data_IF_655873789501
#
_entry.id   IF_655873789501
#
_cell.length_a   1.000
_cell.length_b   1.000
_cell.length_c   1.000
_cell.angle_alpha   90.00
_cell.angle_beta   90.00
_cell.angle_gamma   90.00
#
_symmetry.space_group_name_H-M   'P 1'
#
loop_
_entity.id
_entity.type
_entity.pdbx_description
1 polymer ?
#
# COMPACT_ATOMS: atom_id res chain seq x y z
N UNK A 1 -21.99 -7.77 -33.47
CA UNK A 1 -21.80 -7.08 -32.72
C UNK A 1 -21.30 -6.45 -31.53
N UNK A 2 -20.74 -5.68 -31.45
CA UNK A 2 -19.63 -5.53 -30.49
C UNK A 2 -20.58 -4.54 -29.36
N UNK A 3 -21.02 -5.49 -28.38
CA UNK A 3 -21.74 -4.71 -27.31
C UNK A 3 -21.02 -3.54 -26.55
N UNK A 4 -21.45 -2.47 -26.66
CA UNK A 4 -20.68 -1.28 -25.71
C UNK A 4 -20.61 -1.43 -24.26
N UNK A 5 -19.46 -1.33 -23.56
CA UNK A 5 -19.21 -1.48 -22.31
C UNK A 5 -20.29 -0.38 -21.41
N UNK A 6 -20.40 -0.48 -20.15
CA UNK A 6 -21.26 0.29 -19.20
C UNK A 6 -21.09 2.05 -19.38
N UNK A 7 -19.75 1.52 -19.29
CA UNK A 7 -19.50 3.49 -19.49
C UNK A 7 -19.84 3.76 -21.01
N UNK A 8 -19.26 3.24 -22.43
CA UNK A 8 -19.21 4.11 -23.47
C UNK A 8 -21.08 4.11 -23.41
N UNK A 9 -21.62 3.16 -23.20
CA UNK A 9 -23.46 3.94 -23.00
C UNK A 9 -23.66 4.77 -22.15
N UNK A 10 -23.21 4.76 -21.18
CA UNK A 10 -23.26 6.33 -20.26
C UNK A 10 -23.27 7.61 -21.15
N UNK A 11 -21.62 7.59 -21.61
CA UNK A 11 -20.89 8.85 -22.65
C UNK A 11 -22.23 8.88 -23.41
N UNK A 12 -22.29 8.03 -24.65
CA UNK A 12 -23.56 8.21 -25.17
C UNK A 12 -24.47 8.68 -24.88
N UNK A 13 -25.62 8.16 -23.94
CA UNK A 13 -26.57 8.32 -23.38
C UNK A 13 -26.67 10.19 -22.92
N UNK A 14 -25.50 10.49 -22.22
CA UNK A 14 -25.47 11.56 -22.12
C UNK A 14 -25.28 12.38 -23.03
N UNK A 15 -24.65 12.51 -23.61
CA UNK A 15 -23.95 13.46 -24.79
C UNK A 15 -25.33 13.30 -25.94
N UNK A 16 -26.10 12.07 -26.15
CA UNK A 16 -27.27 12.41 -27.14
C UNK A 16 -28.53 12.88 -26.39
N UNK A 17 -28.48 12.61 -24.87
CA UNK A 17 -29.70 13.60 -24.24
C UNK A 17 -29.39 15.17 -24.71
N UNK A 18 -27.84 15.28 -24.24
CA UNK A 18 -27.54 16.97 -24.65
C UNK A 18 -28.08 17.65 -25.58
N UNK A 19 -27.68 16.08 -26.80
CA UNK A 19 -27.98 16.85 -28.54
C UNK A 19 -29.41 17.11 -28.71
N UNK A 20 -30.36 16.40 -28.20
CA UNK A 20 -31.82 16.19 -28.67
C UNK A 20 -32.33 17.51 -27.91
N UNK A 21 -32.18 17.57 -26.74
CA UNK A 21 -32.60 18.84 -26.13
C UNK A 21 -32.26 20.37 -26.45
N UNK A 22 -30.92 20.72 -27.00
CA UNK A 22 -30.14 21.69 -27.04
C UNK A 22 -30.94 23.10 -27.85
N UNK A 23 -31.62 22.46 -28.70
CA UNK A 23 -32.50 23.56 -29.69
C UNK A 23 -33.89 23.73 -28.35
N UNK A 24 -34.18 22.93 -27.95
CA UNK A 24 -35.76 23.20 -26.90
C UNK A 24 -35.60 23.59 -25.33
N UNK A 25 -34.77 23.36 -25.29
CA UNK A 25 -33.64 23.82 -23.60
C UNK A 25 -33.01 25.29 -23.60
N UNK A 26 -33.10 26.32 -24.11
CA UNK A 26 -32.14 27.58 -24.73
C UNK A 26 -32.13 28.37 -23.56
N UNK A 27 -32.41 27.93 -22.45
CA UNK A 27 -32.87 29.32 -20.99
C UNK A 27 -32.77 28.05 -19.76
N UNK A 28 -32.33 26.89 -19.35
CA UNK A 28 -32.49 26.31 -18.65
C UNK A 28 -30.94 25.70 -17.78
N UNK A 29 -31.48 25.24 -16.50
CA UNK A 29 -30.09 24.98 -15.55
C UNK A 29 -30.47 22.76 -15.81
N UNK A 30 -29.03 22.57 -16.21
CA UNK A 30 -28.82 21.20 -16.53
C UNK A 30 -28.41 20.30 -15.11
N UNK A 31 -28.78 19.21 -14.46
CA UNK A 31 -28.19 18.98 -13.40
C UNK A 31 -28.06 17.63 -13.81
N UNK A 32 -26.68 17.25 -13.37
CA UNK A 32 -26.35 15.75 -13.51
C UNK A 32 -25.51 15.25 -12.72
N UNK A 33 -25.75 14.17 -12.05
CA UNK A 33 -25.12 13.61 -10.81
C UNK A 33 -24.18 12.18 -11.11
N UNK A 34 -22.70 12.73 -10.42
CA UNK A 34 -21.54 11.58 -10.86
C UNK A 34 -21.89 11.08 -12.83
N UNK A 35 -21.77 11.86 -13.48
CA UNK A 35 -21.60 11.53 -14.89
C UNK A 35 -20.40 10.80 -15.08
N UNK A 36 -19.22 10.84 -14.50
CA UNK A 36 -18.13 9.68 -14.70
C UNK A 36 -18.15 8.56 -14.47
N UNK A 37 -19.41 7.95 -13.52
CA UNK A 37 -19.57 6.26 -13.40
C UNK A 37 -18.70 5.83 -14.50
N UNK A 38 -18.23 4.64 -14.19
CA UNK A 38 -17.35 3.48 -14.74
C UNK A 38 -16.62 4.49 -15.95
N UNK A 39 -15.81 5.17 -15.37
CA UNK A 39 -15.13 5.86 -17.12
C UNK A 39 -13.51 6.11 -16.25
N UNK A 40 -12.62 5.63 -17.14
CA UNK A 40 -11.75 6.01 -16.42
C UNK A 40 -11.30 7.23 -16.97
N UNK A 41 -10.18 7.47 -16.13
CA UNK A 41 -9.51 9.36 -15.93
C UNK A 41 -9.74 10.36 -17.35
N UNK A 42 -9.22 9.71 -18.21
CA UNK A 42 -8.55 9.87 -19.72
C UNK A 42 -10.45 10.52 -20.30
N UNK A 43 -11.30 9.85 -20.35
CA UNK A 43 -12.18 9.74 -21.15
C UNK A 43 -12.87 10.83 -20.25
N UNK A 44 -13.14 10.17 -18.91
CA UNK A 44 -13.97 11.34 -17.83
C UNK A 44 -13.13 12.92 -18.38
N UNK A 45 -12.15 13.19 -18.57
CA UNK A 45 -11.74 14.88 -18.96
C UNK A 45 -12.15 14.87 -19.99
N UNK A 46 -12.57 13.97 -20.93
CA UNK A 46 -13.11 14.33 -22.60
C UNK A 46 -14.19 14.66 -22.66
N UNK A 47 -15.33 14.04 -21.39
CA UNK A 47 -16.30 14.26 -21.50
C UNK A 47 -17.11 15.45 -20.97
N UNK A 48 -16.00 15.91 -19.74
CA UNK A 48 -16.55 17.13 -19.13
C UNK A 48 -16.69 18.22 -20.59
N UNK A 49 -15.24 18.16 -21.10
CA UNK A 49 -15.07 18.90 -22.34
C UNK A 49 -16.56 19.30 -23.55
N UNK A 50 -16.86 18.24 -23.81
CA UNK A 50 -17.58 17.40 -24.94
C UNK A 50 -18.77 18.04 -24.16
N UNK A 51 -19.60 17.95 -23.13
CA UNK A 51 -20.50 18.19 -22.55
C UNK A 51 -20.67 19.74 -22.33
N UNK A 52 -19.50 20.79 -22.24
CA UNK A 52 -19.30 22.14 -21.85
C UNK A 52 -19.73 22.42 -23.21
N UNK A 53 -19.07 22.25 -24.39
CA UNK A 53 -19.85 22.55 -25.59
C UNK A 53 -20.82 22.26 -25.94
N UNK A 54 -21.47 21.23 -25.66
CA UNK A 54 -23.28 20.79 -26.16
C UNK A 54 -23.68 21.81 -25.39
N UNK A 55 -23.83 22.55 -24.05
CA UNK A 55 -24.70 23.17 -23.05
C UNK A 55 -24.66 24.68 -23.67
N UNK A 56 -25.84 24.72 -24.39
CA UNK A 56 -26.36 26.63 -25.10
C UNK A 56 -25.74 26.87 -24.26
N UNK A 57 -25.71 28.78 -24.65
CA UNK A 57 -25.15 29.94 -23.97
C UNK A 57 -25.36 30.03 -22.60
N UNK A 58 -26.74 30.16 -23.07
CA UNK A 58 -27.46 30.98 -21.94
C UNK A 58 -28.03 29.66 -20.72
N UNK A 59 -27.42 28.52 -21.10
CA UNK A 59 -27.38 27.82 -20.13
C UNK A 59 -26.47 27.41 -19.13
N UNK A 60 -27.40 26.96 -17.74
CA UNK A 60 -26.20 26.47 -16.86
C UNK A 60 -25.73 24.99 -16.72
N UNK A 61 -24.92 24.68 -16.72
CA UNK A 61 -24.86 22.85 -15.82
C UNK A 61 -24.07 23.03 -14.70
N UNK A 62 -25.17 22.08 -13.52
CA UNK A 62 -24.43 21.94 -12.59
C UNK A 62 -24.19 20.23 -12.52
N UNK A 63 -23.06 20.32 -11.99
CA UNK A 63 -22.56 18.57 -12.14
C UNK A 63 -22.15 18.22 -10.37
N UNK A 64 -22.19 17.16 -9.53
CA UNK A 64 -22.18 16.60 -8.31
C UNK A 64 -20.94 15.46 -9.20
N UNK A 65 -20.10 15.64 -8.50
CA UNK A 65 -18.63 14.42 -8.97
C UNK A 65 -17.55 14.59 -7.83
N UNK A 66 -17.16 13.28 -7.85
CA UNK A 66 -15.87 13.07 -7.02
C UNK A 66 -14.78 13.34 -8.08
N UNK A 67 -14.95 13.06 -9.61
CA UNK A 67 -13.79 13.09 -10.53
C UNK A 67 -12.55 13.38 -10.82
N UNK A 68 -11.50 12.94 -10.49
CA UNK A 68 -10.12 13.76 -10.62
C UNK A 68 -10.14 14.21 -12.54
N UNK A 69 -10.42 13.53 -13.24
CA UNK A 69 -10.77 13.52 -14.53
C UNK A 69 -11.36 15.15 -14.46
N UNK A 70 -12.25 14.90 -14.52
CA UNK A 70 -13.27 16.45 -14.07
C UNK A 70 -12.28 18.28 -13.51
N UNK A 71 -11.75 17.43 -12.29
CA UNK A 71 -11.40 18.63 -11.49
C UNK A 71 -10.08 19.47 -12.85
N UNK A 72 -9.50 17.84 -13.42
CA UNK A 72 -8.21 18.30 -13.99
C UNK A 72 -8.47 19.23 -15.57
N UNK A 73 -9.84 18.95 -16.25
CA UNK A 73 -10.51 19.56 -17.25
C UNK A 73 -10.79 21.12 -16.30
N UNK A 74 -11.35 21.05 -15.29
CA UNK A 74 -11.82 22.50 -15.12
C UNK A 74 -10.10 23.33 -14.70
N UNK A 75 -9.31 22.64 -14.41
CA UNK A 75 -8.33 23.19 -13.86
C UNK A 75 -7.48 23.55 -15.29
N UNK A 76 -7.63 22.93 -16.13
CA UNK A 76 -6.71 23.31 -17.45
C UNK A 76 -7.28 23.78 -18.92
N UNK A 77 -8.65 23.47 -18.56
CA UNK A 77 -9.33 23.72 -19.81
C UNK A 77 -10.38 24.94 -19.98
N UNK A 78 -10.93 24.47 -18.55
CA UNK A 78 -12.73 25.27 -18.34
C UNK A 78 -12.61 26.48 -16.97
N UNK A 79 -10.96 26.48 -16.24
CA UNK A 79 -11.32 27.05 -15.58
C UNK A 79 -11.75 28.59 -15.35
N UNK A 80 -12.19 29.40 -16.39
CA UNK A 80 -12.88 30.91 -16.56
C UNK A 80 -14.35 30.46 -16.94
N UNK A 81 -14.88 29.36 -17.23
CA UNK A 81 -16.06 28.73 -17.42
C UNK A 81 -16.42 28.20 -16.17
N UNK A 82 -15.90 27.80 -15.58
CA UNK A 82 -16.64 26.91 -14.16
C UNK A 82 -16.33 27.60 -12.68
N UNK A 83 -17.40 27.42 -12.07
CA UNK A 83 -16.66 27.37 -10.59
C UNK A 83 -17.21 26.15 -9.58
N UNK A 84 -16.12 25.91 -8.71
CA UNK A 84 -16.59 24.82 -7.57
C UNK A 84 -16.97 25.43 -6.07
N UNK A 85 -18.04 24.22 -5.98
CA UNK A 85 -18.59 24.23 -4.60
C UNK A 85 -18.11 23.19 -3.89
N UNK A 86 -17.87 23.45 -2.73
CA UNK A 86 -17.57 22.39 -1.94
C UNK A 86 -18.29 22.20 -0.87
N UNK A 87 -18.72 20.98 -0.55
CA UNK A 87 -19.71 20.41 0.44
C UNK A 87 -19.07 20.12 1.46
N UNK A 88 -18.42 20.98 2.54
CA UNK A 88 -17.75 20.02 3.66
C UNK A 88 -18.92 19.63 4.41
N UNK A 89 -17.98 18.14 5.23
CA UNK A 89 -18.43 17.43 6.06
C UNK A 89 -19.03 17.88 7.52
N UNK A 90 -18.54 18.45 7.90
CA UNK A 90 -18.42 19.58 9.02
C UNK A 90 -20.03 20.41 8.86
N UNK A 91 -20.55 20.71 8.06
CA UNK A 91 -21.29 20.80 7.72
C UNK A 91 -22.75 20.24 8.16
N UNK A 92 -23.12 20.81 9.72
CA UNK A 92 -24.29 20.03 10.48
C UNK A 92 -25.67 20.50 9.69
N UNK A 93 -26.00 19.55 8.49
CA UNK A 93 -27.31 19.95 7.76
C UNK A 93 -28.85 19.86 8.49
N UNK A 94 -28.94 19.55 10.05
CA UNK A 94 -30.06 19.90 10.32
C UNK A 94 -30.50 21.29 11.03
N UNK A 95 -29.87 22.21 11.42
CA UNK A 95 -29.58 23.14 12.47
C UNK A 95 -29.93 24.85 11.81
N UNK A 96 -29.49 25.04 11.15
CA UNK A 96 -28.91 26.72 10.45
C UNK A 96 -28.63 26.43 8.64
N UNK A 97 -29.05 27.49 8.18
CA UNK A 97 -29.05 27.97 6.54
C UNK A 97 -27.64 28.65 6.75
N UNK A 98 -26.70 27.67 5.77
CA UNK A 98 -25.37 28.34 5.55
C UNK A 98 -25.40 29.04 4.39
N UNK A 99 -24.37 29.62 3.69
CA UNK A 99 -25.10 30.25 2.11
C UNK A 99 -23.36 29.50 1.50
N UNK A 100 -23.37 28.55 0.57
CA UNK A 100 -22.53 28.28 -0.01
C UNK A 100 -21.77 29.44 -1.26
N UNK A 101 -20.56 29.22 -1.42
CA UNK A 101 -20.33 30.05 -2.09
C UNK A 101 -18.69 29.32 -3.12
N UNK A 102 -18.69 29.67 -4.04
CA UNK A 102 -17.71 29.24 -4.71
C UNK A 102 -16.10 29.01 -4.47
N UNK A 103 -15.74 28.10 -4.39
CA UNK A 103 -14.23 28.02 -3.51
C UNK A 103 -13.38 28.94 -4.63
N UNK A 104 -12.61 30.17 -3.97
CA UNK A 104 -11.59 30.50 -4.83
C UNK A 104 -10.19 29.89 -5.24
N UNK A 105 -10.23 29.76 -6.16
CA UNK A 105 -9.14 28.69 -7.09
C UNK A 105 -7.76 29.51 -6.81
N UNK A 106 -6.97 28.95 -5.77
CA UNK A 106 -5.48 29.47 -5.22
C UNK A 106 -4.96 27.93 -5.68
N UNK A 107 -3.33 27.92 -5.04
CA UNK A 107 -2.52 26.80 -5.19
C UNK A 107 -2.88 25.76 -4.42
N UNK A 108 -3.59 26.01 -3.27
CA UNK A 108 -3.84 25.31 -2.18
C UNK A 108 -4.64 24.66 -2.38
N UNK A 109 -5.94 25.64 -2.78
CA UNK A 109 -7.33 24.77 -2.82
C UNK A 109 -7.72 23.98 -4.04
N UNK A 110 -6.68 23.57 -4.83
CA UNK A 110 -6.33 23.15 -5.90
C UNK A 110 -5.54 21.73 -5.26
N UNK A 111 -4.71 22.03 -4.16
CA UNK A 111 -4.40 20.73 -3.57
C UNK A 111 -5.30 20.08 -2.73
N UNK A 112 -5.78 20.86 -2.12
CA UNK A 112 -7.39 20.35 -1.15
C UNK A 112 -8.18 19.61 -1.71
N UNK A 113 -8.70 19.95 -2.80
CA UNK A 113 -9.49 19.34 -3.60
C UNK A 113 -9.02 17.94 -4.47
N UNK A 114 -8.34 18.33 -5.03
CA UNK A 114 -7.49 16.66 -5.51
C UNK A 114 -6.73 16.05 -4.37
N UNK A 115 -6.41 16.54 -3.72
CA UNK A 115 -6.34 15.42 -1.73
C UNK A 115 -7.33 14.75 -1.70
N UNK A 116 -8.59 15.55 -1.46
CA UNK A 116 -9.96 15.04 -1.49
C UNK A 116 -10.43 14.04 -2.24
N UNK A 117 -10.63 14.19 -3.31
CA UNK A 117 -10.47 13.71 -4.82
C UNK A 117 -9.75 12.15 -4.53
N UNK A 118 -8.38 12.14 -4.72
CA UNK A 118 -7.36 11.18 -3.92
C UNK A 118 -7.73 10.11 -3.00
N UNK A 119 -8.21 11.39 -2.10
CA UNK A 119 -8.54 10.48 -0.87
C UNK A 119 -9.39 9.11 -0.63
N UNK A 120 -10.43 9.55 -1.52
CA UNK A 120 -10.86 7.80 -1.93
C UNK A 120 -10.25 6.78 -2.13
N UNK A 121 -9.31 6.82 -3.77
CA UNK A 121 -8.80 6.42 -4.49
C UNK A 121 -7.56 5.82 -3.12
N UNK A 122 -6.79 7.06 -2.62
CA UNK A 122 -6.39 6.55 -2.22
C UNK A 122 -6.41 5.64 -1.02
N UNK A 123 -7.47 5.61 -0.61
CA UNK A 123 -8.27 4.63 0.66
C UNK A 123 -8.28 3.24 0.00
N UNK A 124 -8.24 3.00 -1.04
CA UNK A 124 -8.20 1.89 -2.03
C UNK A 124 -7.35 1.26 -2.28
N UNK A 125 -6.28 2.09 -2.38
CA UNK A 125 -4.97 1.16 -2.87
C UNK A 125 -3.79 2.05 -2.01
N UNK A 126 -3.70 2.86 -0.70
CA UNK A 126 -2.66 2.84 -0.13
C UNK A 126 -2.73 1.93 0.97
N UNK A 127 -1.54 1.30 1.25
CA UNK A 127 -1.29 0.46 2.85
C UNK A 127 -1.86 1.17 4.24
N UNK A 128 -2.79 0.90 5.04
CA UNK A 128 -2.76 1.26 6.21
C UNK A 128 -2.00 1.45 6.96
N UNK A 129 -0.81 0.25 7.17
CA UNK A 129 0.12 0.22 8.11
C UNK A 129 1.61 -0.09 6.82
N UNK A 130 2.65 0.52 6.74
CA UNK A 130 3.66 0.99 6.18
C UNK A 130 4.89 -0.02 7.63
N UNK A 131 5.28 -0.94 6.76
CA UNK A 131 6.94 -1.96 7.94
C UNK A 131 7.72 -1.19 7.02
N UNK A 132 8.71 -0.51 7.87
CA UNK A 132 10.23 -0.49 7.57
C UNK A 132 11.17 -1.55 7.87
N UNK A 133 11.55 -2.14 7.27
CA UNK A 133 12.56 -2.97 7.45
C UNK A 133 14.22 -3.26 6.87
N UNK A 134 14.86 -3.58 7.27
CA UNK A 134 16.62 -3.54 7.08
C UNK A 134 16.09 -3.73 5.43
N UNK A 135 17.42 -3.64 4.78
CA UNK A 135 17.87 -3.86 3.13
C UNK A 135 17.91 -2.58 2.30
N UNK A 136 18.05 -2.99 0.78
CA UNK A 136 18.59 -1.85 0.24
C UNK A 136 17.44 -0.94 0.09
N UNK A 137 17.52 0.30 0.24
CA UNK A 137 16.61 1.38 0.51
C UNK A 137 15.77 1.83 -0.91
N UNK A 138 16.17 1.31 -1.79
CA UNK A 138 16.65 1.89 -3.36
C UNK A 138 15.62 1.18 -3.61
N UNK A 139 13.99 1.39 -4.65
CA UNK A 139 13.19 0.14 -4.94
C UNK A 139 14.31 0.09 -6.50
N UNK A 140 13.57 -0.98 -7.41
CA UNK A 140 14.33 -1.29 -8.60
C UNK A 140 13.19 -0.32 -9.89
N UNK A 141 13.74 -0.42 -10.96
CA UNK A 141 13.06 0.43 -11.96
C UNK A 141 11.78 0.74 -12.16
N UNK A 142 11.11 -0.60 -12.14
CA UNK A 142 9.92 -0.53 -11.53
C UNK A 142 8.72 -0.49 -10.88
N UNK A 143 9.62 0.12 -9.88
CA UNK A 143 9.05 0.72 -8.56
C UNK A 143 8.60 -0.64 -7.50
N UNK A 144 8.83 -2.01 -7.57
CA UNK A 144 9.08 -2.47 -6.90
C UNK A 144 10.23 -2.78 -6.12
N UNK A 145 9.89 -3.56 -5.03
CA UNK A 145 11.21 -3.95 -3.78
C UNK A 145 12.02 -4.35 -4.22
N UNK A 146 13.11 -4.04 -3.63
CA UNK A 146 14.66 -4.46 -3.90
C UNK A 146 15.27 -5.46 -2.87
N UNK A 147 14.68 -5.13 -1.38
CA UNK A 147 15.36 -5.18 -0.10
C UNK A 147 14.96 -6.43 -0.40
N UNK A 148 15.14 -7.64 -0.18
CA UNK A 148 15.16 -8.98 0.47
C UNK A 148 14.07 -9.17 1.51
N UNK A 149 14.01 -8.77 2.53
CA UNK A 149 13.43 -9.21 3.63
C UNK A 149 12.44 -8.45 3.91
N UNK A 150 12.07 -6.92 3.02
CA UNK A 150 10.64 -6.71 2.90
C UNK A 150 9.52 -7.31 1.74
N UNK A 151 10.34 -7.77 0.54
CA UNK A 151 10.35 -8.80 0.05
C UNK A 151 9.66 -10.20 0.76
N UNK A 152 10.16 -10.64 1.11
CA UNK A 152 9.82 -11.60 2.11
C UNK A 152 8.97 -11.28 2.99
N UNK A 153 8.65 -10.78 3.93
CA UNK A 153 7.59 -10.38 4.71
C UNK A 153 6.32 -9.86 3.56
N UNK A 154 6.41 -9.24 2.31
CA UNK A 154 5.13 -8.95 1.55
C UNK A 154 4.83 -10.45 1.20
N UNK A 155 5.65 -10.89 0.85
CA UNK A 155 5.12 -12.31 0.61
C UNK A 155 4.08 -13.44 1.73
N UNK A 156 4.60 -13.50 2.71
CA UNK A 156 3.86 -14.37 3.61
C UNK A 156 2.87 -13.85 4.35
N UNK A 157 2.93 -12.16 4.06
CA UNK A 157 1.60 -11.59 4.50
C UNK A 157 0.66 -11.11 3.67
N UNK A 158 0.93 -11.48 2.07
CA UNK A 158 0.05 -10.55 1.48
C UNK A 158 -1.24 -11.05 1.43
N UNK A 159 -1.62 -12.22 1.71
CA UNK A 159 -2.74 -12.62 1.68
C UNK A 159 -3.89 -12.09 3.10
N UNK A 160 -3.11 -12.12 3.91
CA UNK A 160 -4.21 -11.71 5.16
C UNK A 160 -3.93 -10.51 5.71
N UNK A 161 -3.24 -10.15 5.53
CA UNK A 161 -2.76 -8.47 5.66
C UNK A 161 -2.66 -7.69 4.37
N UNK A 162 -3.45 -7.44 3.52
CA UNK A 162 -3.51 -6.87 2.17
C UNK A 162 -3.19 -5.52 2.17
N UNK A 163 -3.14 -4.84 3.44
CA UNK A 163 -3.39 -3.46 4.13
C UNK A 163 -1.71 -3.16 4.84
N UNK A 164 -0.87 -4.08 4.41
CA UNK A 164 0.31 -3.68 5.29
C UNK A 164 1.10 -3.72 3.98
N UNK A 165 2.06 -2.95 4.08
CA UNK A 165 2.94 -2.83 3.05
C UNK A 165 4.64 -3.23 3.63
N UNK A 166 6.01 -3.54 3.80
CA UNK A 166 6.97 -3.57 4.45
C UNK A 166 7.62 -3.53 2.93
N UNK A 167 8.47 -2.50 3.26
CA UNK A 167 9.60 -1.38 2.49
C UNK A 167 11.20 -1.55 3.27
N UNK A 168 12.03 -1.53 2.36
CA UNK A 168 13.11 -1.36 3.04
C UNK A 168 13.54 -0.33 3.05
N UNK A 169 14.35 0.53 4.29
CA UNK A 169 14.66 1.41 4.35
C UNK A 169 16.32 2.27 4.80
N UNK A 170 17.18 1.10 4.24
CA UNK A 170 18.65 0.81 4.86
C UNK A 170 19.17 0.10 5.87
N UNK A 171 20.06 0.32 6.60
CA UNK A 171 20.64 0.02 7.85
C UNK A 171 19.85 0.26 9.12
N UNK A 172 20.04 -0.11 9.85
CA UNK A 172 19.50 -0.02 11.82
C UNK A 172 19.25 1.67 11.89
N UNK A 173 20.34 2.33 11.68
CA UNK A 173 20.69 4.02 11.79
C UNK A 173 19.96 4.77 10.97
N UNK A 174 19.84 4.38 9.44
CA UNK A 174 19.01 4.52 8.68
C UNK A 174 17.83 4.86 8.44
N UNK A 175 17.46 3.30 9.42
CA UNK A 175 15.79 2.74 9.75
C UNK A 175 15.13 3.95 10.47
N UNK A 176 15.94 3.93 11.49
CA UNK A 176 15.23 4.99 12.24
C UNK A 176 14.96 6.78 12.13
N UNK A 177 16.11 7.36 11.22
CA UNK A 177 16.02 8.74 10.98
C UNK A 177 14.84 8.57 9.76
N UNK A 178 14.64 7.30 8.66
CA UNK A 178 13.93 7.29 7.59
C UNK A 178 12.71 7.56 8.44
N UNK A 179 12.50 6.51 9.22
CA UNK A 179 10.85 6.53 9.87
C UNK A 179 10.13 7.50 10.45
N UNK A 180 11.19 8.35 11.08
CA UNK A 180 10.82 9.54 12.15
C UNK A 180 10.59 10.44 10.72
N UNK A 181 11.33 10.56 10.05
CA UNK A 181 10.74 11.47 8.92
C UNK A 181 9.69 11.04 8.07
N UNK A 182 9.63 9.73 7.63
CA UNK A 182 8.23 9.53 7.08
C UNK A 182 7.14 9.50 8.14
N UNK A 183 7.04 9.53 9.47
CA UNK A 183 6.02 9.42 10.46
C UNK A 183 5.68 11.39 10.19
N UNK A 184 6.81 11.93 10.32
CA UNK A 184 6.90 13.55 10.27
C UNK A 184 6.07 14.03 8.98
N UNK A 185 6.23 13.65 7.82
CA UNK A 185 5.80 13.93 7.00
C UNK A 185 4.50 13.40 6.44
N UNK A 186 4.79 12.19 6.63
CA UNK A 186 2.83 11.70 6.43
C UNK A 186 1.73 11.70 7.36
N UNK A 187 1.92 11.50 8.67
CA UNK A 187 1.56 12.30 9.48
C UNK A 187 0.34 13.61 9.53
N UNK A 188 1.19 14.51 8.43
CA UNK A 188 0.12 15.35 7.93
C UNK A 188 -0.67 15.32 6.50
N UNK A 189 -0.23 14.60 5.95
CA UNK A 189 -0.80 14.29 4.29
C UNK A 189 -1.70 12.67 4.66
N UNK A 190 -1.73 11.97 5.71
CA UNK A 190 -1.78 10.72 5.88
C UNK A 190 -2.26 10.64 7.09
N UNK A 191 -2.82 11.00 7.83
CA UNK A 191 -3.18 10.75 9.18
C UNK A 191 -3.47 9.97 9.72
N UNK A 192 -4.20 8.54 8.95
CA UNK A 192 -4.46 7.17 9.75
C UNK A 192 -3.26 6.16 8.70
N UNK A 193 -2.15 6.87 8.75
CA UNK A 193 -1.60 5.65 8.31
C UNK A 193 -0.54 5.56 9.26
N UNK A 194 -0.44 4.14 9.51
CA UNK A 194 0.73 3.84 10.83
C UNK A 194 1.86 3.34 9.74
N UNK A 195 2.60 4.18 10.43
CA UNK A 195 4.28 3.70 10.39
C UNK A 195 5.30 3.05 11.52
N UNK A 196 5.40 1.59 11.33
CA UNK A 196 6.57 0.47 11.97
C UNK A 196 7.72 0.28 11.79
N UNK A 197 8.46 0.45 12.61
CA UNK A 197 9.34 -0.03 12.08
C UNK A 197 10.29 -1.64 12.73
N UNK A 198 10.73 -2.60 12.01
CA UNK A 198 10.83 -4.05 12.02
C UNK A 198 12.44 -4.43 12.24
N UNK A 199 12.73 -4.26 13.33
CA UNK A 199 14.56 -4.90 13.25
C UNK A 199 14.57 -6.28 13.97
N UNK A 200 15.80 -6.72 13.28
CA UNK A 200 16.12 -8.39 13.25
C UNK A 200 16.88 -7.95 14.81
N UNK A 201 16.76 -9.24 15.60
CA UNK A 201 17.55 -9.05 16.98
C UNK A 201 18.93 -8.75 17.19
N UNK A 202 19.62 -8.91 16.08
CA UNK A 202 20.91 -8.35 16.06
C UNK A 202 21.49 -7.30 16.79
N UNK A 203 20.22 -6.07 16.31
CA UNK A 203 20.23 -4.65 16.47
C UNK A 203 21.49 -3.92 16.82
N UNK A 204 22.09 -3.53 15.64
CA UNK A 204 23.09 -2.75 15.31
C UNK A 204 24.41 -2.91 15.48
N UNK A 205 24.54 -3.59 16.66
CA UNK A 205 25.71 -3.97 17.44
C UNK A 205 26.78 -5.45 17.02
N UNK A 206 25.81 -6.16 15.89
CA UNK A 206 25.88 -7.63 15.26
C UNK A 206 26.55 -8.39 16.52
N UNK A 207 26.08 -8.43 17.35
CA UNK A 207 25.91 -9.10 18.62
C UNK A 207 24.70 -9.55 18.88
N UNK A 208 24.37 -11.15 18.97
CA UNK A 208 22.48 -11.61 19.41
C UNK A 208 22.66 -11.17 20.51
N UNK A 209 21.58 -10.43 20.57
CA UNK A 209 20.87 -9.92 22.38
C UNK A 209 19.95 -11.17 22.34
N UNK A 210 20.16 -11.26 23.81
CA UNK A 210 19.20 -11.79 25.02
C UNK A 210 17.70 -11.76 24.78
N UNK A 211 16.34 -12.22 25.07
CA UNK A 211 15.22 -11.72 24.95
C UNK A 211 15.38 -10.65 26.11
N UNK A 212 16.06 -11.13 26.96
CA UNK A 212 16.07 -9.69 28.05
C UNK A 212 16.28 -8.17 27.28
N UNK A 213 17.97 -8.14 27.02
CA UNK A 213 17.74 -7.06 26.44
C UNK A 213 17.07 -6.71 24.79
N UNK A 214 15.81 -7.26 24.47
CA UNK A 214 15.45 -7.34 23.78
C UNK A 214 13.72 -6.63 23.98
N UNK A 215 13.23 -6.78 25.29
CA UNK A 215 12.29 -6.67 25.91
C UNK A 215 12.70 -5.21 26.77
N UNK A 216 13.71 -4.68 27.28
CA UNK A 216 14.17 -2.88 27.54
C UNK A 216 14.33 -2.52 26.20
N UNK A 217 14.80 -3.29 25.24
CA UNK A 217 14.43 -2.08 23.98
C UNK A 217 13.02 -1.86 23.20
N UNK A 218 12.38 -3.30 23.58
CA UNK A 218 10.76 -2.46 23.29
C UNK A 218 10.18 -1.37 24.31
N UNK A 219 10.95 -1.77 25.85
CA UNK A 219 10.18 -0.93 26.57
C UNK A 219 10.54 0.79 26.30
N UNK A 220 11.92 0.54 25.34
CA UNK A 220 12.33 2.14 25.91
C UNK A 220 12.12 2.69 24.60
N UNK A 221 11.62 2.10 23.67
CA UNK A 221 10.82 2.63 22.07
C UNK A 221 9.48 2.87 22.40
N UNK A 222 9.07 3.70 21.24
CA UNK A 222 7.78 3.93 20.68
C UNK A 222 6.81 2.55 20.23
N UNK A 223 5.87 2.73 20.45
CA UNK A 223 4.61 1.42 20.14
C UNK A 223 4.66 1.05 18.91
N UNK A 224 5.54 1.82 17.87
CA UNK A 224 5.72 1.60 16.51
C UNK A 224 6.44 0.92 16.15
N UNK A 225 7.44 0.33 17.22
CA UNK A 225 8.89 -0.63 17.09
C UNK A 225 8.34 -2.03 17.42
N UNK A 226 9.40 -2.65 16.56
CA UNK A 226 9.20 -4.13 16.31
C UNK A 226 10.32 -5.07 16.30
N UNK A 227 10.50 -5.81 17.00
CA UNK A 227 12.09 -6.81 17.02
C UNK A 227 11.76 -7.90 17.00
N UNK A 228 11.90 -8.82 16.01
CA UNK A 228 12.18 -10.67 15.69
C UNK A 228 12.26 -11.22 17.17
N UNK A 229 11.67 -12.34 17.80
CA UNK A 229 12.13 -13.31 18.86
C UNK A 229 13.59 -13.73 18.47
N UNK A 230 13.54 -14.13 16.79
CA UNK A 230 14.70 -15.19 16.31
C UNK A 230 15.70 -13.98 16.49
N UNK A 231 16.81 -14.77 15.88
CA UNK A 231 17.80 -14.16 15.90
C UNK A 231 18.40 -12.72 14.31
N UNK A 232 17.54 -13.71 13.17
CA UNK A 232 17.53 -12.67 11.80
C UNK A 232 16.25 -13.28 11.18
N UNK A 233 15.81 -13.40 10.04
CA UNK A 233 14.92 -13.41 9.60
C UNK A 233 15.37 -14.91 8.68
N UNK A 234 16.51 -15.30 8.85
CA UNK A 234 16.84 -16.75 8.53
C UNK A 234 16.76 -17.56 9.03
N UNK A 235 16.33 -16.69 10.61
CA UNK A 235 15.81 -18.00 11.41
C UNK A 235 14.64 -18.36 11.45
N UNK A 236 14.07 -17.82 10.39
CA UNK A 236 12.65 -18.13 10.28
C UNK A 236 11.86 -19.11 8.80
N UNK A 237 12.93 -18.26 7.99
CA UNK A 237 12.82 -19.19 6.83
C UNK A 237 13.45 -20.41 6.74
N UNK A 238 14.46 -20.71 7.57
CA UNK A 238 15.38 -21.85 7.43
C UNK A 238 14.79 -22.99 8.54
N UNK A 239 13.61 -22.83 9.66
CA UNK A 239 12.59 -23.48 10.05
C UNK A 239 11.89 -24.97 9.29
N UNK A 240 12.63 -25.94 10.24
CA UNK A 240 12.33 -27.40 9.95
C UNK A 240 11.35 -27.28 9.57
N UNK A 241 10.11 -26.43 9.56
CA UNK A 241 9.21 -27.02 9.08
C UNK A 241 8.44 -26.31 7.67
N UNK A 242 9.49 -25.14 7.45
CA UNK A 242 9.41 -24.40 6.24
C UNK A 242 10.38 -25.41 5.38
N UNK A 243 11.47 -25.42 5.47
CA UNK A 243 12.39 -26.45 4.60
C UNK A 243 11.49 -27.59 4.43
N UNK A 244 11.50 -28.28 5.44
CA UNK A 244 10.08 -29.84 5.15
C UNK A 244 8.82 -29.81 3.88
N UNK A 245 8.17 -28.49 4.73
CA UNK A 245 7.15 -27.75 3.42
C UNK A 245 7.66 -27.46 2.06
N UNK A 246 8.66 -26.79 2.06
CA UNK A 246 9.61 -26.72 0.86
C UNK A 246 10.06 -27.78 -0.33
N UNK A 247 10.59 -28.55 0.45
CA UNK A 247 10.79 -29.92 -0.15
C UNK A 247 9.73 -30.36 -0.62
N UNK A 248 8.45 -30.93 0.32
CA UNK A 248 7.48 -31.10 -0.06
C UNK A 248 7.08 -30.72 -1.37
N UNK A 249 7.04 -29.20 -1.43
CA UNK A 249 6.65 -28.78 -2.76
C UNK A 249 7.13 -29.23 -4.01
N UNK A 250 8.51 -29.35 -3.60
CA UNK A 250 9.62 -29.51 -5.10
C UNK A 250 9.64 -30.93 -4.90
N UNK A 251 9.04 -31.81 -4.27
CA UNK A 251 9.16 -33.60 -4.44
C UNK A 251 10.84 -33.58 -4.30
N UNK A 252 11.79 -32.74 -3.20
CA UNK A 252 12.91 -33.01 -2.80
C UNK A 252 12.60 -34.06 -1.23
N UNK A 253 13.70 -34.42 -0.58
CA UNK A 253 13.90 -35.47 0.09
C UNK A 253 14.72 -34.56 1.37
N UNK A 254 13.96 -33.86 2.19
CA UNK A 254 14.53 -33.52 3.40
C UNK A 254 15.74 -33.95 3.99
N UNK A 255 16.78 -33.61 4.28
CA UNK A 255 17.77 -34.19 5.44
C UNK A 255 17.92 -34.26 6.71
N UNK A 256 17.00 -34.75 7.82
CA UNK A 256 16.91 -33.57 8.96
C UNK A 256 17.64 -34.21 9.85
N UNK A 257 18.62 -35.53 9.50
CA UNK A 257 19.93 -35.86 10.39
C UNK A 257 21.15 -34.40 9.59
N UNK A 258 21.43 -34.22 8.71
CA UNK A 258 22.26 -33.25 8.15
C UNK A 258 21.77 -31.86 8.91
N UNK A 259 20.46 -31.79 8.98
CA UNK A 259 19.62 -30.29 9.25
C UNK A 259 19.96 -30.30 11.05
N UNK A 260 19.91 -31.43 11.27
CA UNK A 260 20.00 -31.07 13.60
C UNK A 260 21.50 -31.04 13.50
N UNK A 261 22.97 -31.35 12.40
CA UNK A 261 23.90 -31.48 12.93
C UNK A 261 24.30 -29.49 12.48
N UNK A 262 23.73 -28.69 11.64
CA UNK A 262 23.68 -27.18 11.07
C UNK A 262 23.26 -26.40 12.14
N UNK A 263 22.18 -26.88 12.50
CA UNK A 263 21.23 -25.90 13.55
C UNK A 263 20.85 -26.66 14.72
N UNK A 264 21.93 -25.55 15.60
CA UNK A 264 21.28 -26.32 17.36
C UNK A 264 20.55 -25.37 18.21
N UNK A 265 20.85 -23.89 17.90
CA UNK A 265 19.70 -23.29 18.33
C UNK A 265 18.82 -22.52 17.23
N UNK A 266 17.96 -22.61 16.71
CA UNK A 266 17.04 -22.06 15.53
C UNK A 266 16.60 -20.41 15.93
N UNK A 267 16.42 -20.27 17.65
CA UNK A 267 16.82 -18.81 17.92
C UNK A 267 17.80 -18.06 17.92
N UNK A 268 18.71 -18.61 18.37
CA UNK A 268 19.73 -17.90 18.30
C UNK A 268 20.84 -18.17 17.29
N UNK A 269 21.31 -19.34 16.77
CA UNK A 269 22.27 -19.30 15.61
C UNK A 269 22.04 -18.22 14.72
N UNK A 270 23.68 -17.85 14.33
CA UNK A 270 23.62 -16.92 12.79
C UNK A 270 23.60 -18.02 11.38
N UNK A 271 22.31 -18.13 11.15
CA UNK A 271 21.91 -18.68 9.81
C UNK A 271 22.00 -18.11 8.51
N UNK A 272 22.63 -17.25 8.48
CA UNK A 272 22.53 -16.46 7.60
C UNK A 272 23.83 -16.65 6.30
N UNK A 273 24.82 -16.82 7.61
CA UNK A 273 26.11 -17.65 6.50
C UNK A 273 26.03 -18.78 6.48
N UNK A 274 25.00 -19.63 7.04
CA UNK A 274 25.35 -20.99 6.63
C UNK A 274 23.91 -21.25 5.38
N UNK A 275 23.38 -20.52 4.85
CA UNK A 275 22.65 -20.24 3.74
C UNK A 275 23.22 -21.93 2.38
N UNK A 276 24.20 -21.95 2.69
CA UNK A 276 24.82 -22.89 1.50
C UNK A 276 25.12 -24.26 2.17
N UNK A 277 24.96 -24.84 3.71
CA UNK A 277 24.11 -26.01 4.39
C UNK A 277 23.17 -26.33 4.38
N UNK A 278 22.58 -25.23 4.65
CA UNK A 278 20.80 -25.22 5.03
C UNK A 278 20.08 -25.90 3.50
N UNK A 279 20.75 -25.36 2.33
CA UNK A 279 20.48 -25.57 1.20
C UNK A 279 20.69 -27.23 0.95
N UNK A 280 21.60 -27.46 1.04
CA UNK A 280 22.18 -29.11 0.93
C UNK A 280 21.45 -29.83 2.20
N UNK A 281 20.65 -29.39 2.76
CA UNK A 281 19.44 -30.49 3.20
C UNK A 281 18.67 -30.82 2.90
N UNK A 282 18.27 -29.37 1.86
CA UNK A 282 17.16 -30.35 0.95
C UNK A 282 17.61 -30.60 -0.59
N UNK A 283 19.00 -31.00 -0.69
CA UNK A 283 19.05 -31.65 -1.95
C UNK A 283 19.70 -30.80 -3.12
N UNK A 284 19.47 -29.88 -2.57
CA UNK A 284 19.88 -28.10 -3.73
C UNK A 284 21.25 -28.35 -3.48
N UNK A 285 21.76 -28.05 -4.73
CA UNK A 285 22.79 -27.38 -5.15
C UNK A 285 23.57 -26.13 -5.54
N UNK A 286 24.39 -25.98 -5.96
CA UNK A 286 24.70 -24.33 -6.81
C UNK A 286 23.52 -23.40 -7.34
N UNK A 287 22.56 -24.30 -7.86
CA UNK A 287 22.39 -23.90 -9.21
C UNK A 287 21.23 -23.36 -8.36
N UNK A 288 20.63 -22.45 -7.60
CA UNK A 288 19.66 -22.01 -6.92
C UNK A 288 20.34 -20.67 -6.19
N UNK A 289 20.20 -19.44 -6.30
CA UNK A 289 20.74 -18.32 -6.46
C UNK A 289 20.31 -18.15 -4.47
N UNK A 290 20.99 -17.80 -3.55
CA UNK A 290 20.71 -17.40 -2.12
C UNK A 290 19.18 -16.83 -1.82
N UNK A 291 18.77 -15.49 -2.79
CA UNK A 291 18.01 -14.94 -2.38
C UNK A 291 16.76 -15.01 -3.24
N UNK A 292 16.91 -16.26 -4.42
CA UNK A 292 15.86 -16.89 -4.72
C UNK A 292 15.52 -18.15 -3.29
N UNK A 293 16.29 -18.99 -3.25
CA UNK A 293 15.70 -19.76 -2.13
C UNK A 293 14.67 -19.03 -0.96
N UNK A 294 15.50 -18.43 -0.72
CA UNK A 294 14.66 -17.74 0.90
C UNK A 294 13.65 -17.00 0.01
N UNK A 295 13.24 -16.38 -0.96
CA UNK A 295 11.81 -15.84 -1.47
C UNK A 295 11.11 -17.25 -1.53
N UNK A 296 11.76 -18.38 -2.12
CA UNK A 296 10.91 -19.88 -2.45
C UNK A 296 10.55 -20.41 -1.10
N UNK A 297 11.20 -20.38 0.16
CA UNK A 297 10.98 -20.53 0.92
C UNK A 297 9.92 -19.65 1.75
N UNK A 298 9.69 -18.47 1.47
CA UNK A 298 8.86 -17.26 2.00
C UNK A 298 7.37 -17.64 1.54
N UNK A 299 7.72 -18.15 0.07
CA UNK A 299 6.21 -18.72 -0.47
C UNK A 299 5.53 -19.69 0.06
N UNK A 300 6.43 -20.49 0.86
CA UNK A 300 5.80 -22.41 1.54
C UNK A 300 5.03 -22.15 2.80
N UNK A 301 5.44 -20.33 3.73
CA UNK A 301 5.09 -20.35 5.01
C UNK A 301 3.87 -19.57 5.01
N UNK A 302 2.87 -20.57 5.39
CA UNK A 302 1.41 -20.50 5.91
C UNK A 302 0.99 -19.96 7.23
N UNK A 303 -0.40 -19.71 7.61
CA UNK A 303 -1.03 -19.70 8.62
C UNK A 303 -1.12 -21.02 9.63
N UNK A 304 -1.36 -22.20 9.19
CA UNK A 304 -0.96 -23.15 10.17
C UNK A 304 0.12 -23.29 10.96
N UNK A 305 1.28 -23.17 10.22
CA UNK A 305 2.66 -22.90 10.92
C UNK A 305 2.46 -22.29 11.97
N UNK A 306 3.85 -22.63 13.09
CA UNK A 306 4.31 -22.08 14.23
C UNK A 306 5.33 -20.80 14.08
N UNK A 307 5.86 -20.58 12.72
CA UNK A 307 6.63 -19.56 12.59
C UNK A 307 5.85 -18.76 11.68
N UNK A 308 4.98 -18.75 10.87
CA UNK A 308 3.64 -18.04 10.45
C UNK A 308 3.10 -17.02 12.09
N UNK A 309 2.80 -17.81 12.97
CA UNK A 309 2.16 -17.95 14.11
C UNK A 309 3.21 -16.70 14.90
N UNK A 310 4.18 -17.37 15.08
CA UNK A 310 5.73 -16.73 15.65
C UNK A 310 5.78 -14.70 14.93
N UNK A 311 5.76 -14.62 14.04
CA UNK A 311 5.90 -13.94 13.17
C UNK A 311 4.89 -12.59 12.75
N UNK A 312 3.40 -13.35 13.05
CA UNK A 312 2.46 -12.29 13.02
C UNK A 312 2.29 -12.19 14.76
N UNK A 313 2.41 -12.63 15.85
CA UNK A 313 2.52 -11.76 17.28
C UNK A 313 3.64 -10.86 17.16
N UNK A 314 4.63 -11.19 17.05
CA UNK A 314 5.41 -10.37 17.14
C UNK A 314 5.26 -8.89 16.23
N UNK A 315 4.93 -9.48 15.05
CA UNK A 315 5.17 -7.91 14.07
C UNK A 315 3.39 -7.22 14.62
N UNK A 316 2.19 -8.01 14.62
CA UNK A 316 1.19 -7.24 14.26
C UNK A 316 0.64 -7.25 16.01
N UNK A 317 0.86 -7.83 16.98
CA UNK A 317 -0.17 -8.48 18.28
C UNK A 317 1.16 -7.33 19.11
N UNK A 318 2.33 -6.93 18.87
CA UNK A 318 3.08 -7.02 20.38
C UNK A 318 2.80 -7.40 21.17
N UNK A 319 3.13 -8.38 21.43
CA UNK A 319 3.37 -8.85 23.29
C UNK A 319 4.41 -8.67 23.88
N UNK A 320 4.52 -7.79 24.73
CA UNK A 320 5.89 -7.43 25.67
C UNK A 320 5.95 -9.08 26.57
N UNK A 321 5.45 -9.75 26.31
CA UNK A 321 5.34 -11.19 27.64
C UNK A 321 5.89 -12.42 27.30
#
# INVERSE_FOLDING_TARGET
MTVLSAGEKEVIDILLDLYLRKDTYTDSVYIIDEPELHLNTSIQRALLIEINKMVPENCQIWIATHSIGFLRAIQDELKNESQIIEFKSDNKWAAEAFILQPVQISRSEWQNLFSTALDDLAKLICPKIIIYCEGRAEPKKDGSERGLDADVFNTIFAKEYPDVLFISSGGNTELDQRSDIAIAIFSKVFPELKIWVLKDRDMASGKATDEHTRRIYLENNSENHRVLKRFELENYLYDKEVLSEYCRWNRLQFNESKYNRIVHDITNDNLKDKTGEIKSCCGIGISINPERFKRNLAACINQTMGVYKELEEVIFKRKTN
#
